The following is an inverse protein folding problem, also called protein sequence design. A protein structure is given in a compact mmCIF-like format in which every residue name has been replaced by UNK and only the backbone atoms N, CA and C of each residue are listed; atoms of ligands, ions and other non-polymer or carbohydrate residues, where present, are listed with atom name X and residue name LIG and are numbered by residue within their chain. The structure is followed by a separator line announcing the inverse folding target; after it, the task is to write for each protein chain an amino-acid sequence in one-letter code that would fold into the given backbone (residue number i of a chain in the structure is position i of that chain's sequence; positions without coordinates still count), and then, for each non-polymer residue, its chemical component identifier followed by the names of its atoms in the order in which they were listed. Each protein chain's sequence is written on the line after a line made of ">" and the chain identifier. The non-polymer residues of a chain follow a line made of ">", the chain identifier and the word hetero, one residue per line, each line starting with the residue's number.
data_IF_924609743218
#
_entry.id   IF_924609743218
#
_cell.length_a   1.000
_cell.length_b   1.000
_cell.length_c   1.000
_cell.angle_alpha   90.00
_cell.angle_beta   90.00
_cell.angle_gamma   90.00
#
_symmetry.space_group_name_H-M   'P 1'
#
loop_
_entity.id
_entity.type
_entity.pdbx_description
1 polymer ?
#
# COMPACT_ATOMS: atom_id res chain seq x y z
N UNK A 1 -7.89 24.87 0.20
CA UNK A 1 -8.48 23.43 0.47
C UNK A 1 -8.08 22.39 1.23
N UNK A 2 -9.16 22.05 2.37
CA UNK A 2 -8.37 21.79 3.72
C UNK A 2 -8.72 20.06 3.69
N UNK A 3 -7.63 19.46 3.79
CA UNK A 3 -7.08 18.33 3.34
C UNK A 3 -7.32 17.53 4.64
N UNK A 4 -9.05 17.00 5.02
CA UNK A 4 -9.57 17.18 6.68
C UNK A 4 -8.74 15.54 6.74
N UNK A 5 -7.73 15.36 7.53
CA UNK A 5 -7.67 14.08 7.55
C UNK A 5 -8.44 13.55 8.93
N UNK A 6 -9.54 12.71 8.63
CA UNK A 6 -10.33 12.14 9.30
C UNK A 6 -9.89 10.80 9.73
N UNK A 7 -9.27 10.82 11.02
CA UNK A 7 -8.34 9.32 11.63
C UNK A 7 -9.44 8.98 11.93
N UNK A 8 -10.24 8.28 10.96
CA UNK A 8 -10.97 6.55 11.83
C UNK A 8 -10.60 5.86 12.41
N UNK A 9 -10.88 5.17 13.28
CA UNK A 9 -9.89 3.87 13.72
C UNK A 9 -10.24 3.14 12.98
N UNK A 10 -10.48 2.68 11.62
CA UNK A 10 -10.48 2.00 10.68
C UNK A 10 -8.90 2.15 9.90
N UNK A 11 -8.77 3.35 9.29
CA UNK A 11 -7.42 4.00 9.16
C UNK A 11 -6.79 3.46 10.06
N UNK A 12 -6.16 3.85 11.12
CA UNK A 12 -5.13 3.34 12.27
C UNK A 12 -4.75 1.90 12.14
N UNK A 13 -6.23 1.04 12.17
CA UNK A 13 -6.19 -0.41 12.05
C UNK A 13 -5.47 -0.98 10.72
N UNK A 14 -5.71 -0.49 10.13
CA UNK A 14 -5.79 -0.82 8.36
C UNK A 14 -3.71 -0.57 8.53
N UNK A 15 -3.48 0.75 8.52
CA UNK A 15 -2.40 1.10 8.44
C UNK A 15 -1.60 0.30 9.53
N UNK A 16 -1.88 -0.46 10.40
CA UNK A 16 -1.10 -1.38 11.76
C UNK A 16 -1.42 -2.41 10.65
N UNK A 17 -1.94 -2.59 10.16
CA UNK A 17 -2.17 -4.67 9.52
C UNK A 17 -1.13 -4.43 8.13
N UNK A 18 -1.73 -3.52 7.41
CA UNK A 18 -0.33 -3.18 6.53
C UNK A 18 0.68 -2.81 6.33
N UNK A 19 1.44 -2.34 7.88
CA UNK A 19 2.75 -2.54 8.40
C UNK A 19 3.39 -3.72 8.36
N UNK A 20 2.05 -4.89 8.42
CA UNK A 20 2.99 -6.17 8.58
C UNK A 20 3.28 -7.02 7.67
N UNK A 21 4.66 -6.75 7.17
CA UNK A 21 4.62 -7.81 6.01
C UNK A 21 3.40 -9.12 5.66
N UNK A 22 3.59 -9.93 6.58
CA UNK A 22 2.72 -11.10 6.60
C UNK A 22 1.42 -10.85 6.26
N UNK A 23 0.57 -9.55 6.59
CA UNK A 23 -0.66 -9.17 6.49
C UNK A 23 -1.00 -8.41 5.05
N UNK A 24 0.31 -7.38 5.05
CA UNK A 24 -0.05 -6.75 3.58
C UNK A 24 0.36 -7.99 2.26
N UNK A 25 1.26 -8.65 2.44
CA UNK A 25 1.31 -10.07 1.52
C UNK A 25 0.00 -10.87 1.14
N UNK A 26 -0.87 -10.98 2.44
CA UNK A 26 -1.80 -11.45 2.13
C UNK A 26 -2.77 -10.99 1.78
N UNK A 27 -3.30 -9.41 1.93
CA UNK A 27 -4.07 -8.58 1.70
C UNK A 27 -3.62 -8.82 -0.14
N UNK A 28 -2.66 -8.16 -0.31
CA UNK A 28 -1.72 -8.03 -2.05
C UNK A 28 -1.90 -9.13 -2.65
N UNK A 29 -1.57 -10.31 -2.23
CA UNK A 29 -2.36 -11.77 -2.49
C UNK A 29 -3.27 -11.63 -3.08
N UNK A 30 -4.66 -11.57 -2.14
CA UNK A 30 -6.18 -11.61 -2.42
C UNK A 30 -6.23 -10.33 -3.50
N UNK A 31 -5.76 -9.22 -2.96
CA UNK A 31 -6.62 -7.99 -4.25
C UNK A 31 -5.64 -8.96 -5.95
N UNK A 32 -4.69 -9.28 -5.74
CA UNK A 32 -3.62 -9.13 -7.19
C UNK A 32 -4.43 -10.83 -7.79
N UNK A 33 -4.21 -10.27 -9.32
CA UNK A 33 -4.71 -11.47 -10.17
C UNK A 33 -3.62 -12.50 -10.44
N UNK A 34 -3.82 -13.73 -9.99
CA UNK A 34 -3.26 -14.88 -10.59
C UNK A 34 -1.82 -15.11 -11.29
N UNK A 35 -2.33 -13.95 -12.66
CA UNK A 35 -1.60 -13.89 -13.79
C UNK A 35 -0.38 -13.25 -13.32
N UNK A 36 -0.56 -11.69 -12.33
CA UNK A 36 0.19 -10.95 -11.62
C UNK A 36 1.14 -11.54 -10.58
N UNK A 37 0.44 -12.48 -9.84
CA UNK A 37 1.20 -13.19 -8.15
C UNK A 37 2.24 -14.43 -9.21
N UNK A 38 2.15 -14.83 -10.26
CA UNK A 38 3.30 -15.82 -10.83
C UNK A 38 4.67 -14.85 -11.32
N UNK A 39 4.17 -13.56 -11.64
CA UNK A 39 5.25 -12.84 -12.41
C UNK A 39 5.69 -11.99 -11.02
N UNK A 40 5.48 -12.18 -10.15
CA UNK A 40 5.42 -11.09 -8.97
C UNK A 40 6.12 -12.17 -7.93
N UNK A 41 7.36 -11.83 -7.16
CA UNK A 41 7.77 -12.45 -6.09
C UNK A 41 7.12 -11.74 -4.82
N UNK A 42 5.82 -11.94 -3.80
CA UNK A 42 5.61 -11.33 -2.58
C UNK A 42 6.21 -11.95 -1.61
N UNK A 43 7.02 -13.17 -1.40
CA UNK A 43 8.44 -13.32 -0.46
C UNK A 43 9.31 -12.16 0.05
N UNK A 44 9.88 -10.90 -1.15
CA UNK A 44 10.02 -9.81 -1.56
C UNK A 44 9.48 -9.19 -1.14
N UNK A 45 8.67 -8.90 -1.01
CA UNK A 45 7.16 -7.88 -0.74
C UNK A 45 8.12 -6.76 0.54
N UNK A 46 8.77 -5.48 0.30
CA UNK A 46 9.41 -4.89 1.43
C UNK A 46 8.52 -3.17 1.42
N UNK A 47 8.38 -3.04 3.07
CA UNK A 47 7.65 -1.68 2.73
C UNK A 47 8.83 -0.50 2.65
N UNK A 48 8.22 0.45 2.21
CA UNK A 48 9.10 1.18 1.42
C UNK A 48 8.36 2.44 2.51
N UNK A 49 9.54 3.08 3.33
CA UNK A 49 9.04 4.75 3.74
C UNK A 49 8.40 5.53 2.18
N UNK A 50 7.38 6.11 3.19
CA UNK A 50 7.20 6.91 2.43
C UNK A 50 7.88 8.44 2.27
N UNK A 51 9.00 8.30 2.42
CA UNK A 51 10.07 9.03 2.06
C UNK A 51 10.46 9.14 0.37
N UNK A 52 10.29 7.62 0.06
CA UNK A 52 10.58 7.25 -1.90
C UNK A 52 9.21 7.96 -2.45
N UNK A 53 8.14 7.98 -2.16
CA UNK A 53 6.69 8.52 -2.36
C UNK A 53 7.46 10.02 -2.78
N UNK A 54 7.21 10.65 -4.28
CA UNK A 54 7.30 11.98 -4.33
C UNK A 54 6.50 13.49 -3.42
N UNK A 55 7.17 14.19 -3.35
CA UNK A 55 6.33 15.11 -2.39
C UNK A 55 5.06 15.59 -3.08
N UNK A 56 4.63 15.31 -4.21
CA UNK A 56 3.19 15.83 -4.76
C UNK A 56 2.24 14.69 -4.75
N UNK A 57 2.58 13.39 -4.68
CA UNK A 57 1.86 12.29 -4.41
C UNK A 57 1.74 11.99 -2.95
N UNK A 58 2.43 12.51 -2.04
CA UNK A 58 2.52 12.68 -0.60
C UNK A 58 1.13 13.22 -0.19
N UNK A 59 0.66 14.28 -0.93
CA UNK A 59 -0.47 15.18 -0.33
C UNK A 59 -1.42 14.21 -0.71
N UNK A 60 -1.84 12.94 -1.65
CA UNK A 60 -2.92 12.57 -2.27
C UNK A 60 -2.78 11.01 -2.23
N UNK A 61 -1.67 10.21 -1.94
CA UNK A 61 -1.41 9.21 -1.68
C UNK A 61 -0.68 8.55 -0.16
N UNK A 62 -1.62 8.76 0.82
CA UNK A 62 -0.79 8.55 2.28
C UNK A 62 -0.41 7.95 2.73
N UNK A 63 -0.30 6.74 2.35
CA UNK A 63 -0.69 5.48 3.34
C UNK A 63 0.89 4.67 3.64
N UNK A 64 0.39 4.13 2.28
CA UNK A 64 1.49 2.70 2.37
C UNK A 64 1.99 2.65 0.80
N UNK A 65 3.60 2.38 0.69
CA UNK A 65 4.12 1.78 -0.26
C UNK A 65 5.11 0.58 -0.24
N UNK A 66 4.54 -0.58 -1.00
CA UNK A 66 5.42 -1.38 -0.98
C UNK A 66 6.37 -1.79 -2.22
N UNK A 67 7.21 -2.38 -1.76
CA UNK A 67 8.52 -2.92 -3.34
C UNK A 67 8.27 -4.16 -3.13
N UNK A 68 8.35 -5.22 -4.66
CA UNK A 68 8.23 -6.07 -4.75
C UNK A 68 9.07 -6.82 -6.09
N UNK A 69 9.54 -7.53 -5.63
CA UNK A 69 10.57 -8.20 -7.11
C UNK A 69 9.75 -9.15 -7.91
N UNK A 70 9.99 -8.73 -9.24
CA UNK A 70 9.07 -9.37 -10.06
C UNK A 70 10.33 -10.16 -10.78
N UNK A 71 9.73 -10.83 -11.93
CA UNK A 71 10.84 -11.69 -13.15
C UNK A 71 11.05 -10.54 -13.68
N UNK A 72 11.12 -9.29 -14.47
CA UNK A 72 11.51 -8.38 -14.97
C UNK A 72 12.02 -7.35 -14.65
N UNK A 73 11.84 -7.55 -13.28
CA UNK A 73 12.86 -6.25 -12.52
C UNK A 73 12.03 -6.07 -10.93
N UNK A 74 11.81 -4.50 -10.62
CA UNK A 74 11.38 -4.52 -9.16
C UNK A 74 10.14 -3.70 -9.74
N UNK A 75 8.80 -4.16 -9.06
CA UNK A 75 7.44 -3.45 -9.36
C UNK A 75 7.38 -2.76 -7.47
N UNK A 76 5.99 -1.58 -8.05
CA UNK A 76 5.81 -1.11 -6.69
C UNK A 76 4.40 -1.20 -6.85
N UNK A 77 3.77 -1.28 -5.48
CA UNK A 77 2.45 -1.63 -5.21
C UNK A 77 2.15 -0.58 -4.18
N UNK A 78 0.93 0.54 -4.75
CA UNK A 78 0.26 1.26 -3.83
C UNK A 78 -1.03 1.27 -3.56
N UNK A 79 -0.77 1.32 -1.92
CA UNK A 79 -2.10 0.78 -1.28
C UNK A 79 -2.53 2.16 -0.77
N UNK A 80 -3.59 2.62 -1.66
CA UNK A 80 -4.58 4.04 -1.10
C UNK A 80 -5.48 3.38 0.03
N UNK A 81 -6.02 3.92 1.06
CA UNK A 81 -6.86 3.61 2.04
C UNK A 81 -7.86 5.11 1.80
N UNK A 82 -8.88 4.95 1.47
CA UNK A 82 -9.78 6.05 1.71
C UNK A 82 -10.15 5.93 2.71
N UNK A 83 -10.26 7.16 3.47
CA UNK A 83 -10.85 7.09 4.40
C UNK A 83 -12.43 7.24 3.71
N UNK A 84 -13.88 6.73 4.01
CA UNK A 84 -14.88 7.03 4.44
C UNK A 84 -15.49 8.62 4.01
N UNK A 85 -15.14 8.99 3.66
CA UNK A 85 -16.00 10.51 3.19
C UNK A 85 -17.33 10.15 2.82
N UNK A 86 -17.86 10.37 3.84
CA UNK A 86 -19.57 10.88 4.28
C UNK A 86 -19.22 11.99 4.28
N UNK A 87 -20.28 12.33 3.76
CA UNK A 87 -20.65 13.90 2.71
C UNK A 87 -21.80 14.87 4.42
#
# INVERSE_FOLDING_TARGET
>A
MTISTTSTPYDAVFKSFLRHPDTARDFIDIHLPAPLRKLCDLTTLKLEPNSFIDEDLRQYYSDLLWSVKTQEGVGYIYVVIEGDASN
#
